data_IF_836690717788
#
_entry.id   IF_836690717788
#
_cell.length_a   1.000
_cell.length_b   1.000
_cell.length_c   1.000
_cell.angle_alpha   90.00
_cell.angle_beta   90.00
_cell.angle_gamma   90.00
#
_symmetry.space_group_name_H-M   'P 1'
#
loop_
_entity.id
_entity.type
_entity.pdbx_description
1 polymer ?
#
# COMPACT_ATOMS: atom_id res chain seq x y z
N UNK A 1 14.12 7.77 -1.22
CA UNK A 1 12.30 7.45 -0.55
C UNK A 1 11.58 8.12 -1.69
N UNK A 2 10.83 7.48 -1.79
CA UNK A 2 9.49 8.23 -2.95
C UNK A 2 8.90 9.14 -2.24
N UNK A 3 8.68 10.36 -2.93
CA UNK A 3 7.41 11.59 -2.07
C UNK A 3 6.37 11.27 -2.95
N UNK A 4 5.11 10.89 -2.54
CA UNK A 4 3.70 11.23 -2.82
C UNK A 4 2.48 12.24 -2.20
N UNK A 5 2.38 12.69 -3.47
CA UNK A 5 0.98 14.04 -2.91
C UNK A 5 -0.03 13.39 -2.77
N UNK A 6 -0.20 14.00 -0.77
CA UNK A 6 -2.08 13.76 -0.62
C UNK A 6 -2.69 13.65 -1.69
N UNK A 7 -2.39 14.55 -2.30
CA UNK A 7 -3.62 14.79 -3.50
C UNK A 7 -3.44 13.71 -4.29
N UNK A 8 -2.57 12.88 -4.57
CA UNK A 8 -2.73 11.63 -5.28
C UNK A 8 -3.26 10.41 -4.77
N UNK A 9 -3.69 10.93 -3.51
CA UNK A 9 -4.46 9.31 -2.61
C UNK A 9 -5.70 8.62 -2.95
N UNK A 10 -5.83 7.80 -2.90
CA UNK A 10 -7.07 7.19 -3.45
C UNK A 10 -7.78 6.01 -2.27
N UNK A 11 -8.63 5.50 -2.56
CA UNK A 11 -9.09 4.55 -1.74
C UNK A 11 -9.16 3.17 -2.66
N UNK A 12 -8.91 2.35 -2.07
CA UNK A 12 -9.14 0.81 -2.78
C UNK A 12 -9.85 -0.23 -1.84
N UNK A 13 -11.07 -0.64 -1.95
CA UNK A 13 -11.93 -1.12 -1.62
C UNK A 13 -11.67 -3.04 -1.51
N UNK A 14 -11.13 -3.44 -0.10
CA UNK A 14 -11.04 -4.91 -0.30
C UNK A 14 -11.54 -5.61 0.69
N UNK A 15 -12.90 -6.36 0.20
CA UNK A 15 -13.34 -7.05 1.31
C UNK A 15 -14.12 -6.17 2.10
N UNK A 16 -14.83 -5.51 1.81
CA UNK A 16 -15.55 -4.32 2.41
C UNK A 16 -14.93 -3.40 3.64
N UNK A 17 -13.09 -3.60 3.01
CA UNK A 17 -12.58 -2.46 3.61
C UNK A 17 -12.35 -1.37 2.61
N UNK A 18 -11.74 -0.27 3.12
CA UNK A 18 -11.49 0.83 2.86
C UNK A 18 -9.57 0.83 2.76
N UNK A 19 -9.05 1.39 2.33
CA UNK A 19 -7.65 1.31 2.16
C UNK A 19 -6.88 2.00 1.26
N UNK A 20 -6.55 3.23 1.86
CA UNK A 20 -5.64 4.27 1.08
C UNK A 20 -4.69 3.60 0.17
N UNK A 21 -4.89 4.03 -1.36
CA UNK A 21 -4.19 3.63 -2.18
C UNK A 21 -3.58 4.60 -3.25
N UNK A 22 -2.51 4.48 -3.92
CA UNK A 22 -2.04 5.11 -4.89
C UNK A 22 -1.49 4.08 -5.74
N UNK A 23 -1.77 4.61 -7.40
CA UNK A 23 -1.35 4.23 -8.57
C UNK A 23 0.12 4.36 -8.83
N UNK A 24 0.83 3.88 -8.89
CA UNK A 24 2.60 4.42 -9.51
C UNK A 24 2.74 3.48 -10.99
N UNK A 25 2.09 3.54 -11.64
CA UNK A 25 2.41 2.50 -12.44
C UNK A 25 2.88 3.07 -13.48
N UNK A 26 4.19 3.91 -13.81
CA UNK A 26 5.13 4.22 -14.36
C UNK A 26 6.76 4.56 -13.68
N UNK A 27 6.39 4.13 -12.54
CA UNK A 27 7.80 3.89 -11.38
C UNK A 27 8.53 3.39 -12.04
N UNK A 28 9.93 3.08 -12.67
CA UNK A 28 10.88 2.19 -13.06
C UNK A 28 11.18 1.08 -11.46
N UNK A 29 10.84 1.32 -10.52
CA UNK A 29 11.01 0.31 -9.48
C UNK A 29 11.14 0.81 -8.49
N UNK A 30 10.14 0.08 -7.12
CA UNK A 30 9.73 0.13 -5.92
C UNK A 30 10.95 0.57 -4.81
N UNK A 31 10.46 1.89 -4.32
CA UNK A 31 11.28 1.73 -3.08
C UNK A 31 11.15 1.25 -2.03
N UNK A 32 11.71 1.42 -0.80
CA UNK A 32 11.49 0.69 0.40
C UNK A 32 10.68 1.85 0.79
N UNK A 33 10.94 2.92 0.83
CA UNK A 33 9.99 3.83 1.70
C UNK A 33 9.45 4.88 1.13
N UNK A 34 8.17 5.30 1.61
CA UNK A 34 7.22 6.28 0.74
C UNK A 34 6.95 7.46 1.91
N UNK A 35 7.07 8.48 1.76
CA UNK A 35 6.22 9.64 1.85
C UNK A 35 5.53 10.34 1.91
N UNK A 36 4.24 9.99 2.62
CA UNK A 36 2.29 10.82 2.49
C UNK A 36 2.87 11.79 3.28
N UNK A 37 3.22 12.88 2.38
CA UNK A 37 2.85 14.00 3.54
C UNK A 37 3.43 14.01 4.72
N UNK A 38 3.36 14.17 5.93
CA UNK A 38 4.24 14.37 7.34
C UNK A 38 4.49 12.27 7.54
N UNK A 39 4.00 11.29 7.23
CA UNK A 39 3.98 10.31 7.36
C UNK A 39 4.58 9.17 5.95
N UNK A 40 6.07 8.93 6.93
CA UNK A 40 6.99 7.47 6.46
C UNK A 40 6.21 6.39 6.67
N UNK A 41 6.20 5.94 5.72
CA UNK A 41 5.39 4.31 5.02
C UNK A 41 6.72 3.32 4.88
N UNK A 42 6.95 2.30 5.23
CA UNK A 42 7.84 1.25 5.16
C UNK A 42 6.92 -0.23 4.33
N UNK A 43 8.09 -0.25 3.23
CA UNK A 43 7.34 -1.68 2.86
C UNK A 43 7.78 -2.86 3.73
N UNK A 44 6.07 -3.32 3.17
CA UNK A 44 5.89 -5.07 4.36
C UNK A 44 5.75 -6.21 3.38
N UNK A 45 5.14 -5.81 2.37
CA UNK A 45 5.11 -7.33 1.45
C UNK A 45 4.50 -6.59 0.37
N UNK A 46 3.99 -7.59 -0.58
CA UNK A 46 3.31 -7.52 -2.11
C UNK A 46 2.81 -9.05 -2.77
N UNK A 47 1.70 -8.39 -3.49
CA UNK A 47 0.72 -9.62 -3.77
C UNK A 47 0.80 -9.29 -5.33
N UNK A 48 0.28 -10.35 -5.93
CA UNK A 48 -0.25 -10.46 -7.24
C UNK A 48 -1.28 -9.83 -7.55
N UNK A 49 -1.49 -9.14 -8.58
CA UNK A 49 -3.15 -8.08 -8.93
C UNK A 49 -4.10 -10.14 -8.97
N UNK A 50 -3.55 -10.47 -10.11
CA UNK A 50 -3.75 -11.43 -10.71
C UNK A 50 -3.35 -12.88 -9.85
N UNK A 51 -4.64 -13.75 -9.08
CA UNK A 51 -4.02 -14.59 -8.45
C UNK A 51 -3.90 -14.96 -7.00
N UNK A 52 -3.70 -13.65 -6.40
CA UNK A 52 -2.60 -13.54 -5.09
C UNK A 52 -3.27 -12.33 -4.26
N UNK A 53 -4.21 -11.57 -5.17
CA UNK A 53 -5.18 -10.63 -4.59
C UNK A 53 -5.96 -10.77 -3.31
N UNK A 54 -6.61 -12.15 -3.47
CA UNK A 54 -7.29 -12.86 -2.49
C UNK A 54 -6.48 -12.88 -1.50
N UNK A 55 -5.22 -13.00 -0.64
CA UNK A 55 -4.33 -13.02 0.11
C UNK A 55 -4.06 -11.92 0.61
N UNK A 56 -4.55 -10.86 -0.35
CA UNK A 56 -4.02 -9.49 0.88
C UNK A 56 -4.98 -8.90 1.42
N UNK A 57 -6.54 -9.25 1.72
CA UNK A 57 -7.44 -8.79 2.92
C UNK A 57 -7.20 -8.98 3.41
N UNK A 58 -7.05 -10.49 4.03
CA UNK A 58 -6.43 -11.15 5.57
C UNK A 58 -5.00 -10.52 6.15
N UNK A 59 -4.11 -9.56 5.48
CA UNK A 59 -2.90 -9.53 5.61
C UNK A 59 -3.09 -8.00 5.86
N UNK A 60 -4.27 -7.30 5.17
CA UNK A 60 -4.57 -5.81 5.72
C UNK A 60 -5.30 -5.58 6.88
N UNK A 61 -6.28 -6.62 7.38
CA UNK A 61 -6.83 -7.08 8.97
C UNK A 61 -5.64 -7.41 9.75
N UNK A 62 -4.84 -8.25 9.56
CA UNK A 62 -3.75 -8.22 10.52
C UNK A 62 -2.82 -7.16 10.70
N UNK A 63 -2.92 -6.64 9.73
CA UNK A 63 -1.90 -4.89 9.98
C UNK A 63 -2.60 -3.97 10.77
N UNK A 64 -3.67 -3.63 10.64
CA UNK A 64 -4.99 -2.97 11.43
C UNK A 64 -5.03 -3.53 12.58
N UNK A 65 -4.92 -4.85 12.80
CA UNK A 65 -5.54 -5.30 14.23
C UNK A 65 -3.90 -5.07 14.91
N UNK A 66 -2.87 -4.98 14.06
CA UNK A 66 -1.63 -4.60 15.60
C UNK A 66 -1.09 -3.42 15.45
N UNK A 67 -2.44 -2.55 14.90
CA UNK A 67 -2.42 -0.59 15.03
C UNK A 67 -1.74 0.12 14.37
N UNK A 68 -1.51 -0.89 12.90
CA UNK A 68 -0.40 -0.35 11.84
C UNK A 68 -1.68 0.29 10.60
N UNK A 69 -0.88 1.35 10.37
CA UNK A 69 -1.56 1.88 9.08
C UNK A 69 -0.82 1.52 8.11
N UNK A 70 -2.08 0.62 7.01
CA UNK A 70 -1.34 0.31 5.93
C UNK A 70 -1.77 1.17 4.33
N UNK A 71 -0.98 1.44 3.66
CA UNK A 71 -1.04 1.57 2.48
C UNK A 71 -0.76 0.88 1.36
N UNK A 72 -1.55 0.68 0.25
CA UNK A 72 -1.28 0.24 -0.94
C UNK A 72 -0.89 1.12 -2.15
N UNK A 73 0.35 0.80 -2.69
CA UNK A 73 0.92 1.05 -3.76
C UNK A 73 0.37 -0.28 -4.65
N UNK A 74 -0.13 0.26 -5.74
CA UNK A 74 -0.32 -0.70 -7.35
C UNK A 74 0.53 -0.17 -8.10
N UNK A 75 1.33 -0.82 -8.69
CA UNK A 75 2.61 -0.84 -9.96
C UNK A 75 2.22 -1.72 -10.71
N UNK A 76 2.30 -1.58 -12.11
CA UNK A 76 2.32 -3.30 -12.46
C UNK A 76 0.99 -4.14 -12.22
N UNK A 77 1.84 -5.58 -12.36
CA UNK A 77 0.81 -6.51 -12.03
C UNK A 77 0.63 -6.85 -10.48
N UNK A 78 1.30 -5.92 -9.71
CA UNK A 78 1.43 -6.32 -8.41
C UNK A 78 1.10 -5.17 -7.06
N UNK A 79 0.66 -5.16 -6.08
CA UNK A 79 0.10 -4.36 -5.13
C UNK A 79 1.01 -4.56 -4.11
N UNK A 80 1.72 -3.28 -3.98
CA UNK A 80 2.74 -3.32 -2.83
C UNK A 80 1.99 -2.67 -1.84
N UNK A 81 2.45 -3.42 -0.24
CA UNK A 81 1.96 -2.81 1.17
C UNK A 81 2.77 -2.33 1.89
N UNK A 82 2.48 -0.78 1.97
CA UNK A 82 3.51 -0.37 3.13
C UNK A 82 2.81 -0.05 4.18
N UNK A 83 3.76 -0.03 5.54
CA UNK A 83 3.24 0.52 6.68
C UNK A 83 3.73 1.60 7.19
N UNK A 84 2.89 2.42 7.80
CA UNK A 84 3.25 3.54 8.54
C UNK A 84 4.61 3.27 9.65
N UNK A 85 5.46 4.01 9.62
CA UNK A 85 6.12 3.66 10.54
C UNK A 85 6.21 4.46 12.30
N UNK A 86 6.14 3.68 13.27
CA UNK A 86 5.81 4.26 14.64
C UNK A 86 6.22 5.02 15.44
#
# INVERSE_FOLDING_TARGET
MLEVDPSQLGSLELDEMWVPYVDLYDLDFMPTHVQLGKDEYAFSCSFLVKGHGALMPPKIRELRAAGKQPLVVERGDRYYVFVQAA
#
